data_IF_414902787668
#
_entry.id   IF_414902787668
#
_cell.length_a   1.000
_cell.length_b   1.000
_cell.length_c   1.000
_cell.angle_alpha   90.00
_cell.angle_beta   90.00
_cell.angle_gamma   90.00
#
_symmetry.space_group_name_H-M   'P 1'
#
loop_
_entity.id
_entity.type
_entity.pdbx_description
1 polymer ?
#
# COMPACT_ATOMS: atom_id res chain seq x y z
N UNK A 1 20.73 -19.51 -1.00
CA UNK A 1 20.58 -19.01 -0.45
C UNK A 1 20.78 -20.30 0.89
N UNK A 2 21.70 -20.23 1.78
CA UNK A 2 22.12 -20.81 3.31
C UNK A 2 21.04 -20.13 4.41
N UNK A 3 20.62 -21.11 5.10
CA UNK A 3 19.53 -20.40 6.26
C UNK A 3 19.98 -19.38 7.03
N UNK A 4 21.26 -19.48 7.27
CA UNK A 4 21.97 -18.76 8.10
C UNK A 4 21.53 -17.10 7.51
N UNK A 5 21.62 -16.93 6.19
CA UNK A 5 21.39 -16.03 5.58
C UNK A 5 20.17 -15.41 5.48
N UNK A 6 19.47 -16.27 4.89
CA UNK A 6 17.95 -15.91 5.08
C UNK A 6 17.19 -16.09 7.00
N UNK A 7 18.10 -15.92 7.72
CA UNK A 7 17.70 -15.69 8.87
C UNK A 7 18.40 -13.73 9.17
N UNK A 8 19.58 -13.83 8.83
CA UNK A 8 20.14 -13.01 8.76
C UNK A 8 19.38 -11.39 8.41
N UNK A 9 18.90 -11.79 6.94
CA UNK A 9 18.32 -10.72 5.95
C UNK A 9 16.49 -10.41 6.57
N UNK A 10 16.20 -11.58 7.45
CA UNK A 10 14.52 -11.34 7.91
C UNK A 10 15.04 -10.52 9.25
N UNK A 11 16.08 -11.22 10.24
CA UNK A 11 16.51 -9.93 11.09
C UNK A 11 16.68 -8.24 11.01
N UNK A 12 17.58 -8.16 9.98
CA UNK A 12 17.83 -6.89 9.44
C UNK A 12 16.84 -6.14 8.85
N UNK A 13 15.74 -6.84 8.40
CA UNK A 13 14.41 -6.27 7.68
C UNK A 13 13.59 -6.03 8.77
N UNK A 14 13.37 -6.94 9.65
CA UNK A 14 12.90 -6.19 11.08
C UNK A 14 13.07 -5.18 11.19
N UNK A 15 14.55 -4.98 11.97
CA UNK A 15 15.17 -4.21 12.43
C UNK A 15 14.71 -2.46 11.19
N UNK A 16 14.76 -2.68 10.07
CA UNK A 16 14.48 -1.56 9.09
C UNK A 16 13.23 -1.75 9.30
N UNK A 17 12.24 -2.29 9.11
CA UNK A 17 10.49 -2.18 9.48
C UNK A 17 10.28 -0.87 10.53
N UNK A 18 10.77 -1.78 11.64
CA UNK A 18 11.03 -0.80 12.89
C UNK A 18 11.14 0.84 12.70
N UNK A 19 12.66 0.59 12.62
CA UNK A 19 13.49 1.85 12.24
C UNK A 19 12.24 3.07 11.08
N UNK A 20 11.93 2.67 10.02
CA UNK A 20 11.10 3.22 9.82
C UNK A 20 9.67 3.99 10.01
N UNK A 21 9.09 2.83 10.29
CA UNK A 21 7.51 3.11 11.37
C UNK A 21 7.72 4.02 11.88
N UNK A 22 8.51 3.60 12.95
CA UNK A 22 8.41 4.47 14.60
C UNK A 22 8.93 6.06 13.86
N UNK A 23 9.21 6.51 12.52
CA UNK A 23 9.65 7.76 12.87
C UNK A 23 8.25 8.67 11.62
N UNK A 24 7.48 7.88 11.27
CA UNK A 24 6.47 8.55 10.63
C UNK A 24 5.79 9.49 11.38
N UNK A 25 4.95 10.35 10.45
CA UNK A 25 4.31 11.53 11.05
C UNK A 25 3.11 10.65 11.68
N UNK A 26 1.85 11.50 13.13
CA UNK A 26 0.50 10.96 13.39
C UNK A 26 -0.27 10.46 12.58
N UNK A 27 -0.05 11.80 11.72
CA UNK A 27 -1.51 12.05 10.13
C UNK A 27 -1.35 11.44 9.11
N UNK A 28 -0.31 10.33 9.06
CA UNK A 28 -0.27 9.03 7.94
C UNK A 28 -0.49 7.91 8.56
N UNK A 29 -0.71 7.68 9.90
CA UNK A 29 -0.49 6.35 10.26
C UNK A 29 -1.72 5.36 9.88
N UNK A 30 -2.89 6.45 9.34
CA UNK A 30 -4.19 5.57 8.68
C UNK A 30 -3.37 5.17 7.68
N UNK A 31 -3.22 6.07 6.30
CA UNK A 31 -2.55 5.51 5.19
C UNK A 31 -1.73 4.89 4.87
N UNK A 32 -0.58 4.40 6.12
CA UNK A 32 1.05 3.52 6.18
C UNK A 32 -0.24 2.42 6.70
N UNK A 33 -1.35 2.15 7.28
CA UNK A 33 -1.45 0.71 8.17
C UNK A 33 -2.54 0.54 6.43
N UNK A 34 -3.42 0.90 5.61
CA UNK A 34 -3.80 0.95 4.24
C UNK A 34 -2.54 0.63 3.36
N UNK A 35 -1.30 1.27 3.35
CA UNK A 35 -0.12 1.15 2.61
C UNK A 35 0.39 0.01 2.75
N UNK A 36 0.91 -0.58 4.26
CA UNK A 36 0.92 -1.75 4.51
C UNK A 36 0.47 -2.82 4.08
N UNK A 37 -0.72 -2.87 4.49
CA UNK A 37 -1.94 -3.89 4.22
C UNK A 37 -1.64 -3.90 2.27
N UNK A 38 -1.27 -3.08 1.45
CA UNK A 38 -1.27 -2.98 0.19
C UNK A 38 0.19 -3.95 -0.34
N UNK A 39 1.36 -3.98 0.45
CA UNK A 39 2.66 -4.16 0.37
C UNK A 39 2.62 -5.63 0.68
N UNK A 40 1.89 -5.91 1.31
CA UNK A 40 1.12 -7.78 2.03
C UNK A 40 1.03 -8.41 0.84
N UNK A 41 0.09 -7.89 -0.16
CA UNK A 41 -0.20 -8.42 -1.36
C UNK A 41 1.05 -9.18 -2.02
N UNK A 42 2.04 -9.26 -1.46
CA UNK A 42 3.10 -9.84 -2.08
C UNK A 42 3.26 -11.35 -2.16
N UNK A 43 1.33 -11.66 -1.19
CA UNK A 43 1.47 -13.26 -1.18
C UNK A 43 1.14 -13.95 -2.73
N UNK A 44 0.71 -12.80 -3.83
CA UNK A 44 0.45 -13.26 -5.20
C UNK A 44 1.47 -13.66 -6.04
N UNK A 45 2.33 -13.47 -5.74
CA UNK A 45 3.85 -14.34 -6.19
C UNK A 45 3.79 -15.63 -5.41
N UNK A 46 4.15 -15.85 -4.60
CA UNK A 46 4.07 -17.18 -3.65
C UNK A 46 2.69 -18.03 -4.48
N UNK A 47 1.32 -17.52 -4.62
CA UNK A 47 -0.12 -18.02 -5.11
C UNK A 47 0.53 -17.72 -6.57
N UNK A 48 1.09 -17.23 -7.60
CA UNK A 48 1.41 -17.73 -9.01
C UNK A 48 2.29 -19.05 -8.97
N UNK A 49 3.27 -19.43 -7.94
CA UNK A 49 4.20 -20.04 -7.70
C UNK A 49 3.37 -21.44 -7.61
N UNK A 50 2.99 -21.78 -6.61
CA UNK A 50 1.97 -23.08 -6.47
C UNK A 50 0.76 -22.74 -7.35
N UNK A 51 0.52 -22.39 -7.94
CA UNK A 51 -0.39 -22.63 -9.26
C UNK A 51 0.21 -23.08 -10.58
N UNK A 52 1.36 -22.01 -10.80
CA UNK A 52 2.57 -23.03 -11.78
C UNK A 52 2.97 -24.44 -11.87
N UNK A 53 2.90 -25.00 -10.56
CA UNK A 53 3.32 -26.21 -10.48
C UNK A 53 1.84 -27.15 -9.71
N UNK A 54 1.15 -26.69 -9.94
CA UNK A 54 -0.25 -27.60 -9.26
C UNK A 54 -0.29 -28.39 -10.35
N UNK A 55 -0.35 -29.82 -10.16
CA UNK A 55 -0.65 -30.54 -10.86
C UNK A 55 -1.89 -31.85 -10.66
N UNK A 56 -2.59 -31.34 -9.56
CA UNK A 56 -3.83 -31.87 -8.63
C UNK A 56 -4.82 -30.97 -9.19
N UNK A 57 -6.09 -31.23 -9.75
CA UNK A 57 -6.74 -30.80 -10.13
C UNK A 57 -8.03 -29.55 -8.80
N UNK A 58 -7.42 -30.45 -8.00
CA UNK A 58 -7.93 -29.68 -6.62
C UNK A 58 -7.13 -28.20 -6.16
N UNK A 59 -5.57 -28.59 -6.09
CA UNK A 59 -4.86 -27.92 -5.67
C UNK A 59 -4.60 -26.50 -6.64
N UNK A 60 -4.61 -27.06 -8.39
CA UNK A 60 -5.18 -25.67 -8.85
C UNK A 60 -6.37 -24.84 -9.26
N UNK A 61 -7.77 -25.39 -8.43
CA UNK A 61 -8.35 -25.26 -7.94
C UNK A 61 -8.52 -23.87 -6.58
N UNK A 62 -7.76 -24.32 -5.43
CA UNK A 62 -7.63 -23.68 -4.47
C UNK A 62 -6.22 -22.25 -4.61
N UNK A 63 -5.33 -23.09 -5.78
CA UNK A 63 -3.95 -22.07 -5.38
C UNK A 63 -4.51 -20.58 -6.49
N UNK A 64 -5.72 -21.30 -7.56
CA UNK A 64 -6.63 -19.93 -8.73
C UNK A 64 -7.17 -19.01 -7.34
N UNK A 65 -8.38 -19.64 -6.53
CA UNK A 65 -8.65 -18.82 -5.59
C UNK A 65 -8.09 -17.74 -4.99
N UNK A 66 -6.76 -18.25 -4.76
CA UNK A 66 -5.66 -17.75 -3.65
C UNK A 66 -5.19 -16.42 -4.82
N UNK A 67 -4.54 -16.98 -6.05
CA UNK A 67 -4.58 -15.95 -7.23
C UNK A 67 -4.95 -14.45 -7.21
N UNK A 68 -7.05 -15.44 -6.90
CA UNK A 68 -8.19 -14.08 -6.96
C UNK A 68 -7.96 -13.34 -5.94
N UNK A 69 -8.02 -13.90 -4.69
CA UNK A 69 -8.37 -13.09 -3.65
C UNK A 69 -6.85 -12.50 -3.15
N UNK A 70 -5.59 -12.37 -3.70
CA UNK A 70 -4.18 -12.24 -3.17
C UNK A 70 -4.18 -10.73 -4.11
N UNK A 71 -4.46 -10.83 -5.80
CA UNK A 71 -4.99 -10.05 -6.58
C UNK A 71 -5.91 -8.46 -5.84
N UNK A 72 -7.19 -9.06 -5.26
CA UNK A 72 -7.96 -8.25 -4.78
C UNK A 72 -7.25 -7.82 -3.76
N UNK A 73 -6.52 -8.31 -3.00
CA UNK A 73 -5.81 -7.47 -1.82
C UNK A 73 -4.93 -6.59 -2.20
N UNK A 74 -3.79 -7.08 -2.85
CA UNK A 74 -3.17 -5.95 -3.82
C UNK A 74 -3.60 -4.83 -4.33
N UNK A 75 -4.30 -5.42 -5.52
CA UNK A 75 -5.20 -3.57 -6.51
C UNK A 75 -5.87 -3.03 -5.04
N UNK A 76 -6.81 -3.47 -3.91
CA UNK A 76 -7.52 -3.20 -3.36
C UNK A 76 -6.71 -2.01 -2.18
N UNK A 77 -5.70 -2.95 -2.16
CA UNK A 77 -5.04 -2.08 -0.94
C UNK A 77 -4.19 -0.86 -1.61
N UNK A 78 -3.79 -0.72 -2.50
CA UNK A 78 -3.10 0.44 -3.49
C UNK A 78 -4.46 1.40 -3.99
N UNK A 79 -5.22 0.91 -4.34
CA UNK A 79 -6.37 2.14 -4.79
C UNK A 79 -7.23 2.83 -3.27
N UNK A 80 -7.46 2.00 -2.37
CA UNK A 80 -7.67 2.67 -0.86
C UNK A 80 -6.46 3.74 -0.45
N UNK A 81 -5.23 2.58 -0.52
CA UNK A 81 -3.82 3.76 -0.04
C UNK A 81 -3.80 5.17 -1.29
N UNK A 82 -3.79 5.54 -2.22
CA UNK A 82 -4.22 6.24 -3.58
C UNK A 82 -5.03 7.41 -2.76
N UNK A 83 -6.47 6.59 -2.31
CA UNK A 83 -7.31 7.81 -2.23
C UNK A 83 -6.97 8.49 -1.03
N UNK A 84 -6.36 7.64 -0.05
CA UNK A 84 -6.15 8.33 1.13
C UNK A 84 -5.03 9.32 1.12
N UNK A 85 -3.80 9.43 0.48
CA UNK A 85 -2.67 9.78 -0.30
C UNK A 85 -3.10 11.29 -0.72
N UNK A 86 -4.27 11.46 -1.24
CA UNK A 86 -4.70 12.66 -2.36
C UNK A 86 -5.23 13.67 -1.63
N UNK A 87 -5.73 13.08 -0.12
CA UNK A 87 -6.06 13.82 0.83
C UNK A 87 -5.45 15.19 1.12
N UNK A 88 -4.12 14.72 1.02
CA UNK A 88 -2.85 15.40 1.56
C UNK A 88 -2.31 16.38 1.03
N UNK A 89 -2.30 16.39 -0.29
CA UNK A 89 -2.43 17.07 -1.92
C UNK A 89 -3.60 18.66 -1.39
N UNK A 90 -3.37 19.72 -1.63
CA UNK A 90 -4.21 21.30 -0.78
C UNK A 90 -5.15 20.83 -2.29
N UNK A 91 -5.96 21.13 -2.25
CA UNK A 91 -7.00 21.50 -3.15
C UNK A 91 -6.44 22.82 -3.37
N UNK A 92 -6.60 23.13 -4.75
CA UNK A 92 -5.98 24.14 -5.39
C UNK A 92 -7.43 25.22 -5.10
N UNK A 93 -7.52 25.72 -3.94
CA UNK A 93 -8.28 27.06 -3.66
C UNK A 93 -8.75 27.51 -5.19
N UNK A 94 -9.96 27.70 -5.81
CA UNK A 94 -9.88 28.28 -6.95
C UNK A 94 -9.64 30.00 -6.70
N UNK A 95 -8.92 30.13 -7.05
CA UNK A 95 -7.99 31.93 -6.65
C UNK A 95 -9.49 32.83 -6.53
N UNK A 96 -9.12 33.80 -5.44
CA UNK A 96 -10.37 34.26 -5.01
C UNK A 96 -10.45 35.40 -6.64
N UNK A 97 -11.33 35.30 -6.85
CA UNK A 97 -11.70 36.16 -8.04
C UNK A 97 -12.55 36.94 -7.32
N UNK A 98 -12.90 37.84 -6.67
CA UNK A 98 -13.64 38.48 -5.95
C UNK A 98 -13.12 39.57 -4.69
N UNK A 99 -11.95 40.16 -5.14
CA UNK A 99 -11.84 41.18 -4.25
C UNK A 99 -12.29 42.22 -5.38
N UNK A 100 -13.46 42.95 -4.85
CA UNK A 100 -13.96 44.23 -5.31
C UNK A 100 -13.08 45.12 -4.77
N UNK A 101 -12.20 45.94 -5.20
CA UNK A 101 -11.29 47.61 -5.17
C UNK A 101 -12.29 48.41 -4.45
N UNK A 102 -12.24 48.62 -3.24
CA UNK A 102 -12.81 49.68 -2.09
C UNK A 102 -12.54 51.00 -3.06
N UNK A 103 -13.85 51.33 -3.99
CA UNK A 103 -14.03 52.97 -4.18
C UNK A 103 -14.12 53.73 -2.78
N UNK A 104 -13.45 54.61 -2.54
CA UNK A 104 -13.39 55.96 -2.02
C UNK A 104 -14.45 57.16 -2.62
N UNK A 105 -15.55 57.52 -2.09
CA UNK A 105 -16.11 59.00 -2.35
C UNK A 105 -16.21 59.19 -0.70
N UNK A 106 -15.52 60.28 -0.82
CA UNK A 106 -16.08 61.78 0.36
C UNK A 106 -16.88 61.39 1.24
#
# INVERSE_FOLDING_TARGET
MDGIALLTITVLAVFVGFEVVSKVSSTLHTPLMSGANAIHGIILVGAIIVAGQANDPWVLAVALLAVVLATANLVGGFVVTDRMLHMFHAKKDPVKAGAQPKAGSK
#
